data_IF_839088817460
#
_entry.id   IF_839088817460
#
_cell.length_a   1.000
_cell.length_b   1.000
_cell.length_c   1.000
_cell.angle_alpha   90.00
_cell.angle_beta   90.00
_cell.angle_gamma   90.00
#
_symmetry.space_group_name_H-M   'P 1'
#
loop_
_entity.id
_entity.type
_entity.pdbx_description
1 polymer ?
#
# COMPACT_ATOMS: atom_id res chain seq x y z
N UNK A 1 -63.39 -6.64 -27.33
CA UNK A 1 -62.64 -7.24 -26.53
C UNK A 1 -61.18 -5.70 -26.67
N UNK A 2 -61.30 -5.15 -25.77
CA UNK A 2 -60.06 -3.66 -25.41
C UNK A 2 -59.91 -3.49 -24.08
N UNK A 3 -60.09 -4.38 -23.46
CA UNK A 3 -59.76 -4.00 -21.97
C UNK A 3 -58.73 -4.56 -21.14
N UNK A 4 -57.82 -5.62 -21.95
CA UNK A 4 -56.82 -6.65 -21.21
C UNK A 4 -55.56 -5.42 -21.36
N UNK A 5 -55.36 -4.88 -22.65
CA UNK A 5 -54.43 -4.13 -22.92
C UNK A 5 -53.70 -3.03 -21.95
N UNK A 6 -54.98 -2.65 -21.04
CA UNK A 6 -54.51 -1.78 -20.14
C UNK A 6 -54.03 -2.03 -18.83
N UNK A 7 -54.33 -3.12 -17.88
CA UNK A 7 -54.08 -4.12 -17.39
C UNK A 7 -52.45 -4.64 -17.17
N UNK A 8 -52.41 -5.56 -18.26
CA UNK A 8 -51.07 -5.94 -18.68
C UNK A 8 -50.22 -4.57 -18.93
N UNK A 9 -50.16 -3.54 -19.10
CA UNK A 9 -49.19 -2.15 -19.11
C UNK A 9 -48.97 -1.82 -17.90
N UNK A 10 -49.95 -1.66 -16.60
CA UNK A 10 -49.44 -1.65 -15.51
C UNK A 10 -49.06 -2.73 -15.01
N UNK A 11 -49.00 -4.25 -15.02
CA UNK A 11 -48.67 -5.23 -14.20
C UNK A 11 -46.80 -5.60 -15.22
N UNK A 12 -46.74 -5.13 -16.45
CA UNK A 12 -45.88 -4.50 -16.65
C UNK A 12 -44.62 -3.36 -16.47
N UNK A 13 -45.05 -2.06 -16.19
CA UNK A 13 -44.60 -1.05 -15.63
C UNK A 13 -44.25 -1.41 -13.71
N UNK A 14 -45.00 -2.18 -13.55
CA UNK A 14 -44.71 -2.47 -11.85
C UNK A 14 -43.30 -3.17 -11.72
N UNK A 15 -43.39 -4.65 -12.77
CA UNK A 15 -42.69 -5.34 -12.74
C UNK A 15 -41.06 -4.67 -12.94
N UNK A 16 -40.80 -3.61 -14.21
CA UNK A 16 -39.76 -2.87 -14.89
C UNK A 16 -39.29 -2.17 -13.44
N UNK A 17 -40.57 -1.29 -12.71
CA UNK A 17 -39.68 -0.37 -11.43
C UNK A 17 -39.43 -1.78 -10.35
N UNK A 18 -39.77 -2.78 -10.25
CA UNK A 18 -39.23 -3.92 -9.00
C UNK A 18 -38.02 -4.46 -9.73
N UNK A 19 -38.05 -4.61 -11.44
CA UNK A 19 -37.00 -5.14 -11.39
C UNK A 19 -35.24 -4.06 -11.33
N UNK A 20 -35.80 -2.60 -11.79
CA UNK A 20 -34.72 -1.65 -12.02
C UNK A 20 -34.19 -1.05 -10.04
N UNK A 21 -35.38 -1.54 -9.03
CA UNK A 21 -35.12 -1.55 -7.56
C UNK A 21 -34.41 -2.57 -7.34
N UNK A 22 -34.51 -3.42 -7.83
CA UNK A 22 -33.48 -4.82 -7.37
C UNK A 22 -32.06 -4.69 -8.01
N UNK A 23 -32.19 -4.79 -9.27
CA UNK A 23 -31.03 -4.13 -10.00
C UNK A 23 -30.16 -3.21 -8.66
N UNK A 24 -30.37 -1.76 -9.10
CA UNK A 24 -30.12 -0.85 -7.70
C UNK A 24 -29.79 -1.23 -7.12
N UNK A 25 -30.65 -2.04 -5.78
CA UNK A 25 -29.91 -2.40 -4.53
C UNK A 25 -28.91 -3.25 -4.37
N UNK A 26 -28.92 -4.42 -5.55
CA UNK A 26 -28.03 -5.37 -5.39
C UNK A 26 -26.79 -4.53 -6.50
N UNK A 27 -26.86 -4.12 -7.62
CA UNK A 27 -25.60 -3.04 -7.78
C UNK A 27 -24.96 -2.56 -7.09
N UNK A 28 -26.10 -1.36 -6.21
CA UNK A 28 -25.29 -0.75 -5.33
C UNK A 28 -24.64 -1.19 -3.91
N UNK A 29 -25.30 -2.46 -3.76
CA UNK A 29 -24.64 -3.28 -2.68
C UNK A 29 -23.39 -3.84 -3.21
N UNK A 30 -23.57 -4.36 -4.33
CA UNK A 30 -22.38 -4.82 -5.29
C UNK A 30 -21.19 -4.27 -5.02
N UNK A 31 -21.86 -2.53 -5.80
CA UNK A 31 -20.18 -1.60 -5.62
C UNK A 31 -20.13 -1.21 -4.55
N UNK A 32 -20.78 -1.17 -3.57
CA UNK A 32 -20.21 -0.90 -1.82
C UNK A 32 -19.27 -2.08 -1.87
N UNK A 33 -19.73 -3.13 -1.53
CA UNK A 33 -19.06 -4.35 -1.01
C UNK A 33 -17.38 -4.24 -2.23
N UNK A 34 -17.72 -4.05 -3.38
CA UNK A 34 -16.57 -3.97 -4.18
C UNK A 34 -15.39 -2.98 -3.75
N UNK A 35 -16.36 -1.67 -3.74
CA UNK A 35 -15.41 -0.43 -3.20
C UNK A 35 -15.07 -0.42 -1.32
N UNK A 36 -15.89 -1.29 -0.93
CA UNK A 36 -14.95 -1.73 0.44
C UNK A 36 -13.84 -3.01 0.39
N UNK A 37 -14.09 -3.85 -0.56
CA UNK A 37 -12.96 -5.01 -0.70
C UNK A 37 -11.90 -4.29 -1.64
N UNK A 38 -11.98 -3.78 -2.22
CA UNK A 38 -11.08 -2.89 -3.56
C UNK A 38 -10.72 -1.59 -3.05
N UNK A 39 -9.72 -1.31 -2.24
CA UNK A 39 -8.79 0.30 -1.68
C UNK A 39 -8.44 0.82 -3.42
N UNK A 40 -9.41 2.25 -3.70
CA UNK A 40 -8.94 2.95 -4.52
C UNK A 40 -7.13 3.56 -4.48
N UNK A 41 -5.82 2.98 -4.92
CA UNK A 41 -4.42 3.14 -4.58
C UNK A 41 -4.68 4.38 -5.50
N UNK A 42 -3.92 5.90 -4.97
CA UNK A 42 -3.60 6.56 -6.00
C UNK A 42 -1.99 6.18 -6.75
N UNK A 43 -2.62 5.50 -7.82
CA UNK A 43 -1.43 5.08 -8.71
C UNK A 43 -0.85 5.89 -9.85
N UNK A 44 -1.23 7.11 -10.18
CA UNK A 44 -0.29 7.70 -11.10
C UNK A 44 0.85 8.40 -10.12
N UNK A 45 1.21 8.31 -9.20
CA UNK A 45 2.35 8.73 -8.64
C UNK A 45 3.84 7.83 -8.40
N UNK A 46 3.21 6.39 -8.52
CA UNK A 46 4.09 5.35 -8.50
C UNK A 46 4.71 5.19 -9.93
N UNK A 47 3.86 5.33 -10.84
CA UNK A 47 4.21 5.40 -12.31
C UNK A 47 5.43 6.33 -12.82
N UNK A 48 5.13 7.25 -12.26
CA UNK A 48 6.19 8.52 -13.05
C UNK A 48 7.26 8.07 -12.03
N UNK A 49 7.39 7.76 -10.85
CA UNK A 49 8.30 6.92 -10.04
C UNK A 49 9.37 5.68 -10.41
N UNK A 50 8.71 4.92 -11.00
CA UNK A 50 9.50 4.09 -11.74
C UNK A 50 10.28 4.29 -13.08
N UNK A 51 9.30 5.30 -13.82
CA UNK A 51 10.56 5.56 -14.82
C UNK A 51 11.41 6.32 -14.44
N UNK A 52 11.24 7.60 -13.49
CA UNK A 52 12.44 8.48 -13.18
C UNK A 52 13.96 7.61 -12.27
N UNK A 53 13.42 6.25 -11.44
CA UNK A 53 14.43 5.25 -10.84
C UNK A 53 15.43 4.13 -12.17
N UNK A 54 14.45 4.22 -12.75
CA UNK A 54 15.03 3.56 -14.13
C UNK A 54 15.55 4.09 -15.08
N UNK A 55 15.61 5.79 -15.12
CA UNK A 55 16.25 6.06 -15.70
C UNK A 55 17.80 6.92 -15.50
N UNK A 56 17.44 7.18 -13.91
CA UNK A 56 18.27 8.12 -13.03
C UNK A 56 19.14 6.99 -12.44
N UNK A 57 18.62 5.65 -11.69
CA UNK A 57 19.40 4.89 -11.09
C UNK A 57 20.37 4.18 -12.06
N UNK A 58 21.83 3.86 -11.63
CA UNK A 58 22.75 2.87 -12.64
C UNK A 58 22.24 1.66 -11.56
N UNK A 59 22.31 0.76 -12.83
CA UNK A 59 22.27 -0.83 -12.17
C UNK A 59 22.76 -1.31 -10.83
N UNK A 60 24.46 -0.97 -11.38
CA UNK A 60 25.11 -1.39 -10.70
C UNK A 60 25.39 -0.06 -9.22
N UNK A 61 24.44 0.40 -8.79
CA UNK A 61 24.41 1.85 -8.14
C UNK A 61 24.56 0.93 -6.41
N UNK A 62 25.56 1.57 -5.81
CA UNK A 62 26.07 0.70 -4.55
C UNK A 62 25.18 1.53 -3.44
N UNK A 63 25.08 1.16 -2.39
CA UNK A 63 24.50 2.10 -1.05
C UNK A 63 25.09 3.55 -0.81
N UNK A 64 26.21 3.50 -0.99
CA UNK A 64 26.46 5.18 -0.81
C UNK A 64 25.81 6.31 -2.03
N UNK A 65 25.78 5.19 -2.77
CA UNK A 65 25.55 6.29 -4.05
C UNK A 65 23.77 6.36 -3.83
N UNK A 66 22.79 5.55 -3.23
CA UNK A 66 21.87 5.10 -2.87
C UNK A 66 21.53 6.80 -1.89
N UNK A 67 22.22 6.72 -0.95
CA UNK A 67 22.63 7.29 0.32
C UNK A 67 22.43 8.96 -0.06
N UNK A 68 23.85 9.23 -0.84
CA UNK A 68 24.21 10.51 -1.79
C UNK A 68 22.90 11.28 -2.16
N UNK A 69 21.97 10.46 -2.80
CA UNK A 69 20.73 10.89 -3.14
C UNK A 69 19.46 10.87 -2.33
N UNK A 70 20.36 10.68 -1.26
CA UNK A 70 19.10 10.82 0.48
C UNK A 70 18.07 10.04 0.49
N UNK A 71 18.34 9.05 -0.40
CA UNK A 71 17.34 7.32 0.49
C UNK A 71 17.76 7.59 1.62
N UNK A 72 17.48 7.46 2.35
CA UNK A 72 17.86 6.92 3.91
C UNK A 72 17.92 5.57 4.19
N UNK A 73 19.11 5.41 4.50
CA UNK A 73 19.87 3.62 4.93
C UNK A 73 19.11 3.15 6.16
N UNK A 74 18.77 1.90 5.87
CA UNK A 74 18.12 0.79 7.13
C UNK A 74 18.25 -0.19 7.39
N UNK A 75 19.36 -0.69 6.36
CA UNK A 75 20.73 -2.06 6.99
C UNK A 75 21.03 -2.48 8.54
N UNK A 76 21.36 -1.37 8.43
CA UNK A 76 21.75 -1.24 10.09
C UNK A 76 21.17 -0.94 10.87
N UNK A 77 21.19 -1.19 12.13
CA UNK A 77 20.40 -0.86 13.60
C UNK A 77 20.98 0.60 13.50
N UNK A 78 20.12 1.59 13.82
CA UNK A 78 19.97 2.76 13.56
C UNK A 78 20.52 3.59 14.94
N UNK A 79 21.15 4.40 15.10
CA UNK A 79 20.78 5.17 16.49
C UNK A 79 20.25 5.59 17.28
N UNK A 80 18.83 5.85 16.72
CA UNK A 80 17.55 6.11 17.33
C UNK A 80 16.62 6.07 16.32
N UNK A 81 15.08 6.13 16.90
CA UNK A 81 13.98 5.78 16.00
C UNK A 81 13.92 6.90 15.03
N UNK A 82 13.03 6.75 13.82
CA UNK A 82 13.16 7.01 12.34
C UNK A 82 12.01 7.76 13.12
N UNK A 83 12.17 9.38 13.00
CA UNK A 83 10.91 10.25 13.25
C UNK A 83 10.42 10.25 12.02
N UNK A 84 10.96 10.15 10.88
CA UNK A 84 10.50 10.06 9.40
C UNK A 84 9.80 8.72 9.00
N UNK A 85 10.11 7.72 9.78
CA UNK A 85 8.78 6.75 9.34
C UNK A 85 8.32 6.55 10.72
N UNK A 86 8.31 6.77 11.68
CA UNK A 86 6.72 6.94 13.06
C UNK A 86 5.84 8.44 12.18
N UNK A 87 6.40 9.47 12.11
CA UNK A 87 5.50 10.34 10.88
C UNK A 87 4.88 9.90 10.02
N UNK A 88 5.41 9.48 9.14
CA UNK A 88 4.81 8.58 8.04
C UNK A 88 3.66 7.87 8.33
N UNK A 89 3.95 6.53 9.61
CA UNK A 89 3.15 5.96 9.45
C UNK A 89 1.65 6.33 10.64
N UNK A 90 1.80 7.38 11.14
CA UNK A 90 0.75 7.79 12.29
C UNK A 90 -0.38 8.73 11.09
N UNK A 91 -1.47 7.87 10.99
CA UNK A 91 -2.88 8.62 10.34
C UNK A 91 -3.25 10.10 10.61
N UNK A 92 -2.91 10.45 11.78
CA UNK A 92 -3.32 11.52 12.48
C UNK A 92 -2.46 12.40 11.91
N UNK A 93 -1.42 12.48 11.11
CA UNK A 93 0.23 13.51 10.65
C UNK A 93 -0.27 13.67 9.43
N UNK A 94 -0.41 15.24 9.01
CA UNK A 94 -0.43 15.64 7.85
C UNK A 94 0.79 15.85 7.57
N UNK A 95 1.84 15.24 6.92
CA UNK A 95 2.86 15.17 6.72
C UNK A 95 2.82 16.07 5.07
N UNK A 96 2.29 16.05 4.50
CA UNK A 96 2.28 16.14 3.01
C UNK A 96 2.83 15.20 2.27
N UNK A 97 3.23 14.28 2.60
CA UNK A 97 3.86 13.09 1.70
C UNK A 97 3.11 11.89 1.49
N UNK A 98 3.46 11.88 0.03
CA UNK A 98 2.50 10.33 0.03
C UNK A 98 3.36 9.24 -0.26
N UNK A 99 4.66 9.30 -0.33
CA UNK A 99 5.41 8.25 -0.52
C UNK A 99 6.76 8.81 0.20
N UNK A 100 7.42 7.63 1.01
CA UNK A 100 8.60 7.54 1.80
C UNK A 100 9.45 6.83 1.19
N UNK A 101 10.48 6.54 0.58
CA UNK A 101 12.09 5.91 0.14
C UNK A 101 12.94 5.83 0.85
N UNK A 102 12.99 4.71 1.42
CA UNK A 102 14.45 4.10 2.27
C UNK A 102 15.23 3.21 1.20
N UNK A 103 16.53 2.66 1.58
CA UNK A 103 17.03 2.09 1.07
C UNK A 103 17.93 0.86 2.06
N UNK A 104 18.19 -0.25 1.44
CA UNK A 104 18.72 -1.57 2.44
C UNK A 104 19.08 -2.38 1.28
N UNK A 105 20.34 -3.05 2.01
CA UNK A 105 20.78 -3.60 1.25
C UNK A 105 20.19 -5.25 2.11
N UNK A 106 19.92 -6.55 1.18
CA UNK A 106 19.63 -7.51 0.90
C UNK A 106 20.79 -8.72 0.72
N UNK A 107 21.09 -10.04 1.34
CA UNK A 107 21.81 -10.62 0.94
C UNK A 107 21.11 -11.46 -0.40
N UNK A 108 20.54 -11.45 -0.61
CA UNK A 108 19.48 -11.90 -1.98
C UNK A 108 19.57 -10.66 -3.00
N UNK A 109 19.59 -9.94 -2.83
CA UNK A 109 19.29 -8.37 -3.81
C UNK A 109 19.96 -7.60 -4.04
N UNK A 110 20.93 -7.52 -3.25
CA UNK A 110 21.68 -6.30 -2.90
C UNK A 110 21.04 -5.33 -2.68
N UNK A 111 21.85 -3.92 -3.05
CA UNK A 111 20.93 -2.83 -2.58
C UNK A 111 19.15 -2.83 -3.48
N UNK A 112 18.29 -2.19 -2.50
CA UNK A 112 16.96 -2.65 -2.62
C UNK A 112 16.28 -0.78 -2.19
N UNK A 113 15.06 -0.53 -3.14
CA UNK A 113 14.76 0.74 -2.68
C UNK A 113 12.60 0.42 -2.11
N UNK A 114 13.00 0.40 -0.72
CA UNK A 114 11.62 0.24 0.13
C UNK A 114 10.77 1.72 -0.09
N UNK A 115 9.30 1.43 -1.22
CA UNK A 115 9.19 2.67 -1.50
C UNK A 115 7.93 2.20 -0.73
N UNK A 116 7.54 2.92 0.29
CA UNK A 116 6.49 2.95 0.93
C UNK A 116 5.21 4.02 0.43
N UNK A 117 4.07 3.98 0.03
CA UNK A 117 3.11 4.50 -0.15
C UNK A 117 1.79 4.66 0.79
N UNK A 118 1.64 5.64 1.39
CA UNK A 118 0.55 5.67 1.99
C UNK A 118 -0.98 6.32 1.65
N UNK A 119 -2.08 5.55 2.33
CA UNK A 119 -3.16 5.85 2.06
C UNK A 119 -3.84 6.09 3.27
N UNK A 120 -4.35 7.33 3.41
CA UNK A 120 -5.31 7.90 4.54
C UNK A 120 -6.47 8.08 4.29
N UNK A 121 -7.08 7.75 3.26
CA UNK A 121 -8.33 7.32 2.82
C UNK A 121 -8.60 5.70 3.92
N UNK A 122 -7.86 4.59 3.42
CA UNK A 122 -7.45 3.32 3.50
C UNK A 122 -7.00 3.14 4.83
N UNK A 123 -6.24 3.79 5.38
CA UNK A 123 -5.56 3.50 6.34
C UNK A 123 -4.45 2.35 6.40
N UNK A 124 -4.14 2.49 5.03
CA UNK A 124 -3.15 1.32 4.84
C UNK A 124 -1.76 1.94 4.04
N UNK A 125 -0.54 1.05 4.52
CA UNK A 125 0.58 1.28 3.89
C UNK A 125 0.52 0.18 2.67
N UNK A 126 1.34 1.02 1.68
CA UNK A 126 1.74 0.18 0.43
C UNK A 126 2.90 -0.34 -0.02
N UNK A 127 3.65 -1.34 0.40
CA UNK A 127 5.33 -1.44 0.17
C UNK A 127 5.60 -2.14 -0.99
N UNK A 128 6.31 -1.51 -2.12
CA UNK A 128 6.94 -2.32 -3.17
C UNK A 128 8.86 -2.02 -2.50
N UNK A 129 9.17 -3.40 -3.25
CA UNK A 129 10.55 -3.03 -3.18
C UNK A 129 11.41 -3.54 -4.40
N UNK A 130 12.03 -2.29 -4.61
CA UNK A 130 12.67 -1.91 -6.14
C UNK A 130 14.20 -2.15 -5.77
N UNK A 131 14.22 -3.11 -6.88
CA UNK A 131 15.71 -4.26 -7.36
C UNK A 131 16.45 -3.02 -8.03
N UNK A 132 17.63 -2.65 -7.46
CA UNK A 132 17.85 -1.35 -8.35
C UNK A 132 19.11 -2.60 -9.48
N UNK A 133 19.04 -3.52 -9.05
CA UNK A 133 20.23 -4.36 -10.45
C UNK A 133 19.14 -4.41 -11.19
N UNK A 134 18.01 -4.81 -11.06
CA UNK A 134 16.77 -5.95 -11.75
C UNK A 134 16.30 -4.65 -12.58
N UNK A 135 16.16 -3.68 -11.69
CA UNK A 135 15.56 -2.44 -12.42
C UNK A 135 13.75 -2.92 -12.56
N UNK A 136 13.55 -3.45 -11.14
CA UNK A 136 12.13 -4.51 -11.17
C UNK A 136 11.41 -4.17 -10.20
N UNK A 137 10.26 -4.15 -9.82
CA UNK A 137 9.58 -4.05 -8.26
C UNK A 137 9.61 -5.92 -7.93
N UNK A 138 9.50 -6.28 -6.82
CA UNK A 138 9.29 -7.35 -5.97
C UNK A 138 8.26 -6.84 -4.87
N UNK A 139 7.32 -8.16 -5.10
CA UNK A 139 6.11 -8.05 -4.27
C UNK A 139 4.91 -6.75 -4.10
N UNK A 140 4.51 -6.36 -5.30
CA UNK A 140 4.30 -5.17 -5.77
C UNK A 140 2.91 -5.03 -5.40
N UNK A 141 2.21 -4.26 -4.35
CA UNK A 141 1.03 -3.71 -4.01
C UNK A 141 0.53 -4.23 -2.61
N UNK A 142 2.12 -4.87 -1.94
CA UNK A 142 1.58 -5.45 -0.57
C UNK A 142 1.45 -4.23 0.41
N UNK A 143 0.07 -5.09 1.36
CA UNK A 143 -0.47 -3.93 1.82
C UNK A 143 -0.14 -4.24 3.76
N UNK A 144 0.24 -3.08 4.30
CA UNK A 144 0.39 -3.04 5.89
C UNK A 144 -0.72 -2.17 6.20
N UNK A 145 -0.79 -2.28 8.06
CA UNK A 145 -1.29 -1.45 8.69
C UNK A 145 -0.68 -0.37 8.67
N UNK A 146 -1.58 0.97 8.40
CA UNK A 146 -0.86 2.60 9.30
C UNK A 146 -0.51 2.72 10.45
N UNK A 147 0.10 1.54 10.76
CA UNK A 147 1.28 1.91 12.29
C UNK A 147 1.90 0.52 12.16
N UNK A 148 2.83 1.18 13.07
CA UNK A 148 3.97 0.10 13.23
C UNK A 148 3.73 -0.76 14.23
N UNK A 149 4.54 -2.15 14.52
CA UNK A 149 4.73 -2.68 15.55
C UNK A 149 5.81 -2.26 16.13
N UNK A 150 6.30 -2.57 17.30
CA UNK A 150 7.59 -2.41 18.13
C UNK A 150 7.94 -3.55 18.93
N UNK A 151 9.01 -4.33 18.53
CA UNK A 151 9.44 -5.22 19.73
C UNK A 151 10.83 -5.49 20.35
N UNK A 152 11.02 -5.28 21.17
CA UNK A 152 12.21 -5.02 21.79
C UNK A 152 13.23 -6.41 22.30
N UNK A 153 14.11 -6.45 21.76
CA UNK A 153 14.73 -7.76 22.33
C UNK A 153 16.36 -7.25 21.89
N UNK A 154 17.03 -8.05 23.22
CA UNK A 154 18.44 -7.65 23.30
C UNK A 154 18.95 -6.13 23.82
N UNK A 155 18.16 -5.24 23.69
CA UNK A 155 17.51 -3.78 23.70
C UNK A 155 18.13 -3.17 22.57
N UNK A 156 17.75 -3.40 21.50
CA UNK A 156 17.19 -3.18 19.81
C UNK A 156 16.03 -3.13 19.64
N UNK A 157 15.50 -2.36 19.32
CA UNK A 157 13.89 -2.12 18.98
C UNK A 157 13.73 -2.41 17.77
N UNK A 158 12.90 -3.13 17.37
CA UNK A 158 12.77 -3.72 15.69
C UNK A 158 11.10 -2.90 15.59
N UNK A 159 11.01 -2.21 14.04
CA UNK A 159 9.99 -1.81 13.69
C UNK A 159 9.28 -2.60 12.92
N UNK A 160 8.34 -2.98 12.92
CA UNK A 160 7.37 -3.83 12.23
C UNK A 160 6.31 -3.39 11.41
N UNK A 161 5.97 -3.75 10.28
CA UNK A 161 4.88 -3.32 9.29
C UNK A 161 4.11 -4.89 9.63
N UNK A 162 2.86 -4.53 10.05
CA UNK A 162 1.67 -5.48 10.20
C UNK A 162 1.01 -6.02 8.95
N UNK A 163 1.26 -6.92 8.66
CA UNK A 163 0.33 -7.41 6.86
C UNK A 163 -0.72 -7.08 7.41
N UNK A 164 -1.46 -6.86 6.16
CA UNK A 164 -2.97 -6.72 6.01
C UNK A 164 -3.91 -7.18 4.58
N UNK A 165 -4.55 -8.59 4.80
CA UNK A 165 -5.40 -8.97 4.15
C UNK A 165 -6.66 -8.21 3.40
N UNK A 166 -6.36 -7.87 2.59
CA UNK A 166 -7.48 -7.21 1.94
C UNK A 166 -8.63 -8.13 1.44
N UNK A 167 -7.98 -9.59 0.42
CA UNK A 167 -9.28 -10.30 0.00
C UNK A 167 -8.79 -11.67 0.69
N UNK A 168 -9.56 -12.10 0.31
CA UNK A 168 -9.89 -13.48 1.88
C UNK A 168 -9.06 -15.04 1.03
N UNK A 169 -8.98 -14.48 -0.70
CA UNK A 169 -8.10 -15.26 -1.28
C UNK A 169 -7.14 -15.12 -1.43
N UNK A 170 -6.28 -14.09 -1.24
CA UNK A 170 -4.88 -13.39 -0.50
C UNK A 170 -3.89 -14.55 -0.08
N UNK A 171 -3.19 -14.98 -0.17
CA UNK A 171 -2.12 -15.68 0.19
C UNK A 171 -1.67 -15.05 1.40
N UNK A 172 -1.33 -16.31 2.64
CA UNK A 172 -1.09 -15.00 4.07
C UNK A 172 0.80 -14.91 3.01
N UNK A 173 1.18 -13.39 3.48
CA UNK A 173 1.73 -12.80 4.25
C UNK A 173 2.78 -12.49 5.08
N UNK A 174 3.81 -12.92 5.44
CA UNK A 174 4.77 -12.28 6.36
C UNK A 174 4.70 -10.52 6.85
N UNK A 175 4.74 -10.39 8.09
CA UNK A 175 4.78 -9.10 8.87
C UNK A 175 6.46 -8.74 8.14
N UNK A 176 6.34 -7.25 8.11
CA UNK A 176 7.70 -6.96 7.72
C UNK A 176 8.50 -6.08 8.37
N UNK A 177 9.66 -7.03 8.59
CA UNK A 177 11.02 -5.83 9.37
C UNK A 177 11.25 -4.80 8.73
N UNK A 178 10.67 -3.39 9.17
CA UNK A 178 11.10 -2.13 8.25
C UNK A 178 12.78 -1.77 8.68
N UNK A 179 12.63 -1.87 10.00
CA UNK A 179 14.26 -1.33 9.89
C UNK A 179 14.08 -1.77 11.58
N UNK A 180 15.08 -1.71 12.56
CA UNK A 180 15.72 -1.34 13.97
C UNK A 180 16.43 -0.35 14.25
N UNK A 181 16.37 -0.10 15.63
CA UNK A 181 16.82 0.79 16.38
C UNK A 181 17.31 0.70 17.64
N UNK A 182 18.56 1.49 18.33
CA UNK A 182 18.97 1.03 19.24
C UNK A 182 19.22 2.48 20.28
N UNK A 183 17.79 2.56 21.12
CA UNK A 183 17.76 4.43 22.30
C UNK A 183 19.00 3.86 23.10
N UNK A 184 19.92 5.26 22.90
CA UNK A 184 20.62 5.24 23.96
C UNK A 184 20.09 5.46 25.24
N UNK A 185 20.55 4.38 26.13
CA UNK A 185 20.44 4.50 27.70
C UNK A 185 21.54 5.71 28.44
#
# INVERSE_FOLDING_TARGET
MKSENKSMRGYVAVLVVFVVVVVGIFGYRGYIHYRETHPVWPSGELGDLWEELGETLPRDATMEQLEERGYRDVTQIQPEELQEVSEFLDPTKETGKRLLILSKDTEEEGPVLLVLQRSLRENLVALDTYVVQDQGVLNPGTKYEMKSETVEEDGVTQVWLRWHRIWSDEPEQEDYLLYSYRSAQ
#
